data_IF_245553211685
#
_entry.id   IF_245553211685
#
_cell.length_a   1.000
_cell.length_b   1.000
_cell.length_c   1.000
_cell.angle_alpha   90.00
_cell.angle_beta   90.00
_cell.angle_gamma   90.00
#
_symmetry.space_group_name_H-M   'P 1'
#
loop_
_entity.id
_entity.type
_entity.pdbx_description
1 polymer ?
#
# COMPACT_ATOMS: atom_id res chain seq x y z
N UNK A 1 -10.49 -9.35 1.83
CA UNK A 1 -8.94 -10.26 1.72
C UNK A 1 -7.91 -8.96 2.36
N UNK A 2 -7.49 -8.61 1.28
CA UNK A 2 -6.37 -7.17 1.54
C UNK A 2 -6.14 -6.79 3.01
N UNK A 3 -7.90 -5.77 3.43
CA UNK A 3 -7.59 -5.46 4.40
C UNK A 3 -7.57 -5.83 6.15
N UNK A 4 -7.78 -7.60 5.43
CA UNK A 4 -7.75 -8.29 6.66
C UNK A 4 -6.56 -9.06 7.47
N UNK A 5 -5.52 -8.18 6.46
CA UNK A 5 -3.68 -8.66 6.58
C UNK A 5 -3.84 -8.56 8.17
N UNK A 6 -3.04 -9.22 8.69
CA UNK A 6 -2.61 -9.48 10.11
C UNK A 6 -0.99 -9.21 10.04
N UNK A 7 -0.21 -9.13 9.31
CA UNK A 7 1.37 -8.87 9.47
C UNK A 7 1.42 -7.88 8.04
N UNK A 8 1.30 -6.72 8.07
CA UNK A 8 1.64 -5.93 6.92
C UNK A 8 3.10 -5.75 7.10
N UNK A 9 3.72 -5.34 6.01
CA UNK A 9 4.71 -5.47 5.04
C UNK A 9 5.36 -6.55 4.86
N UNK A 10 5.52 -7.85 5.64
CA UNK A 10 5.49 -8.81 5.02
C UNK A 10 4.77 -9.55 4.52
N UNK A 11 3.59 -9.53 4.49
CA UNK A 11 2.86 -9.53 3.50
C UNK A 11 2.13 -8.31 2.98
N UNK A 12 2.68 -8.17 1.83
CA UNK A 12 2.65 -7.08 1.10
C UNK A 12 1.55 -6.17 0.25
N UNK A 13 1.03 -6.00 1.45
CA UNK A 13 -0.97 -6.03 1.18
C UNK A 13 -0.87 -4.09 0.48
N UNK A 14 0.03 -3.44 1.26
CA UNK A 14 0.32 -1.95 0.56
C UNK A 14 0.76 -2.36 -1.28
N UNK A 15 1.40 -3.43 -1.76
CA UNK A 15 1.42 -3.23 -3.21
C UNK A 15 0.01 -3.50 -4.33
N UNK A 16 -0.59 -3.92 -3.24
CA UNK A 16 -2.08 -4.29 -4.28
C UNK A 16 -2.81 -2.81 -4.53
N UNK A 17 -3.10 -2.93 -5.32
CA UNK A 17 -3.59 -1.39 -6.19
C UNK A 17 -5.13 -1.53 -6.74
N UNK A 18 -6.11 -0.91 -6.72
CA UNK A 18 -6.94 -0.62 -7.73
C UNK A 18 -6.62 -0.08 -9.08
N UNK A 19 -7.87 -0.84 -9.82
CA UNK A 19 -7.69 -0.80 -11.68
C UNK A 19 -7.98 0.47 -11.65
N UNK A 20 -7.74 1.88 -10.83
CA UNK A 20 -7.97 2.86 -10.90
C UNK A 20 -7.11 3.76 -10.16
N UNK A 21 -5.96 3.33 -9.54
CA UNK A 21 -4.60 4.00 -8.64
C UNK A 21 -4.82 3.00 -7.25
N UNK A 22 -4.58 3.99 -6.87
CA UNK A 22 -4.19 4.27 -5.18
C UNK A 22 -5.66 3.47 -4.37
N UNK A 23 -6.06 3.02 -3.71
CA UNK A 23 -6.77 2.96 -2.74
C UNK A 23 -6.44 2.37 -1.17
N UNK A 24 -7.27 2.34 -0.15
CA UNK A 24 -6.71 2.08 1.03
C UNK A 24 -6.07 1.23 1.51
N UNK A 25 -5.27 1.32 2.69
CA UNK A 25 -4.25 0.72 3.75
C UNK A 25 -5.25 0.47 4.91
N UNK A 26 -4.92 -0.74 5.69
CA UNK A 26 -5.31 -0.93 6.95
C UNK A 26 -4.34 -1.53 8.16
N UNK A 27 -3.19 -0.95 7.35
CA UNK A 27 -2.07 -0.27 8.12
C UNK A 27 -1.77 0.81 9.24
N UNK A 28 -1.55 0.78 10.35
CA UNK A 28 -1.52 2.09 10.97
C UNK A 28 -1.21 3.14 9.68
N UNK A 29 -1.82 4.57 10.02
CA UNK A 29 -1.23 5.68 9.03
C UNK A 29 -1.75 5.47 7.84
N UNK A 30 -2.95 4.49 7.46
CA UNK A 30 -4.03 4.43 5.94
C UNK A 30 -2.85 4.76 4.95
N UNK A 31 -3.90 5.35 4.32
CA UNK A 31 -3.30 4.86 2.60
C UNK A 31 -1.72 6.41 2.60
N UNK A 32 -1.35 7.44 3.39
CA UNK A 32 -0.19 7.71 3.55
C UNK A 32 0.93 6.56 3.83
N UNK A 33 1.18 6.11 4.48
CA UNK A 33 1.93 4.85 4.86
C UNK A 33 1.95 3.66 3.58
N UNK A 34 0.67 3.67 2.81
CA UNK A 34 1.15 2.58 1.98
C UNK A 34 1.83 3.41 0.74
N UNK A 35 1.73 4.93 0.31
CA UNK A 35 2.40 5.53 -0.72
C UNK A 35 4.05 5.99 0.14
N UNK A 36 4.22 5.74 1.66
CA UNK A 36 5.36 5.56 2.04
C UNK A 36 6.31 4.64 1.68
N UNK A 37 5.76 3.28 2.19
CA UNK A 37 5.81 2.31 1.80
C UNK A 37 6.42 1.77 -0.17
N UNK A 38 5.55 2.50 -1.08
CA UNK A 38 6.05 2.27 -2.00
C UNK A 38 7.17 3.27 -2.87
N UNK A 39 7.28 4.22 -2.13
CA UNK A 39 8.35 5.52 -2.33
C UNK A 39 9.63 4.78 -1.95
N UNK A 40 9.87 4.02 -0.42
CA UNK A 40 10.53 3.56 -0.31
C UNK A 40 11.42 2.00 -1.03
N UNK A 41 10.08 1.46 -1.51
CA UNK A 41 10.52 0.48 -2.74
C UNK A 41 10.67 0.69 -4.00
N UNK A 42 10.61 2.32 -4.56
CA UNK A 42 11.16 2.78 -5.94
C UNK A 42 9.91 2.39 -6.50
N UNK A 43 8.48 2.27 -5.72
CA UNK A 43 7.82 2.83 -6.76
C UNK A 43 6.84 3.90 -6.92
N UNK A 44 8.11 5.27 -7.04
CA UNK A 44 7.00 6.03 -7.57
C UNK A 44 6.49 6.96 -8.70
N UNK A 45 6.84 5.90 -9.37
CA UNK A 45 6.13 6.25 -10.92
C UNK A 45 4.63 5.79 -10.92
N UNK A 46 4.28 4.64 -9.99
CA UNK A 46 2.80 4.54 -9.59
C UNK A 46 2.31 5.32 -9.32
N UNK A 47 2.78 6.65 -8.72
CA UNK A 47 1.84 7.65 -7.31
C UNK A 47 1.57 8.78 -8.34
N UNK A 48 1.39 8.55 -9.91
CA UNK A 48 1.25 10.03 -10.54
C UNK A 48 0.32 9.43 -11.15
#
# INVERSE_FOLDING_TARGET
>A
ACGGNPIPIIIPCHRVMGAKGLTGFSGAGGVETKVALLRHEGAAGLLI
#
